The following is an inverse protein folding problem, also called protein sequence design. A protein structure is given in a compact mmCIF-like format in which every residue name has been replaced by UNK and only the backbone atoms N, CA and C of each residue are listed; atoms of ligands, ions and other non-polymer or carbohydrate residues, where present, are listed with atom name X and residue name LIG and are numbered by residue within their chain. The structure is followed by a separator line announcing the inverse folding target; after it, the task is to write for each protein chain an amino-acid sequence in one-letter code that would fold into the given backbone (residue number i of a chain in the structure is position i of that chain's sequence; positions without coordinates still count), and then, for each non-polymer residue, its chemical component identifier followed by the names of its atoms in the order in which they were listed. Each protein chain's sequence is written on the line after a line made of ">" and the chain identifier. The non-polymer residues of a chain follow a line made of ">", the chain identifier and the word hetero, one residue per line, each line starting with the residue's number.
data_IF_190235922199
#
_entry.id   IF_190235922199
#
_cell.length_a   1.000
_cell.length_b   1.000
_cell.length_c   1.000
_cell.angle_alpha   90.00
_cell.angle_beta   90.00
_cell.angle_gamma   90.00
#
_symmetry.space_group_name_H-M   'P 1'
#
loop_
_entity.id
_entity.type
_entity.pdbx_description
1 polymer ?
#
# COMPACT_ATOMS: atom_id res chain seq x y z
N UNK A 1 5.06 13.43 -9.35
CA UNK A 1 4.94 15.14 -9.28
C UNK A 1 4.96 15.27 -7.04
N UNK A 2 5.92 16.04 -7.06
CA UNK A 2 5.96 16.47 -5.79
C UNK A 2 5.13 17.74 -5.55
N UNK A 3 4.14 17.85 -4.66
CA UNK A 3 3.44 19.30 -4.40
C UNK A 3 3.51 19.51 -2.84
N UNK A 4 4.06 20.47 -2.65
CA UNK A 4 4.80 21.45 -1.56
C UNK A 4 3.71 22.16 -0.95
N UNK A 5 2.32 21.40 -0.32
CA UNK A 5 1.45 22.16 0.08
C UNK A 5 1.62 21.91 1.56
N UNK A 6 1.63 23.01 2.63
CA UNK A 6 1.18 22.26 3.90
C UNK A 6 -0.13 22.74 4.16
N UNK A 7 -0.69 21.05 4.82
CA UNK A 7 -2.23 21.36 5.67
C UNK A 7 -2.05 21.81 6.85
N UNK A 8 -3.03 22.66 7.35
CA UNK A 8 -2.47 23.15 8.51
C UNK A 8 -3.69 22.20 9.59
N UNK A 9 -3.05 22.93 10.80
CA UNK A 9 -3.26 21.79 11.83
C UNK A 9 -4.91 21.47 11.93
N UNK A 10 -4.81 20.07 11.67
CA UNK A 10 -6.51 19.56 12.13
C UNK A 10 -6.97 18.95 11.07
N UNK A 11 -6.05 18.80 9.45
CA UNK A 11 -6.36 17.92 8.40
C UNK A 11 -5.50 17.15 8.09
N UNK A 12 -5.86 16.12 7.91
CA UNK A 12 -4.89 14.74 7.16
C UNK A 12 -4.36 15.32 6.09
N UNK A 13 -3.38 14.84 5.32
CA UNK A 13 -1.88 14.79 6.23
C UNK A 13 -1.01 15.58 5.13
N UNK A 14 0.02 16.19 6.06
CA UNK A 14 0.70 17.38 5.51
C UNK A 14 1.48 15.73 4.86
N UNK A 15 1.71 15.47 3.84
CA UNK A 15 2.19 14.15 3.04
C UNK A 15 2.21 14.03 1.83
N UNK A 16 3.14 13.22 0.82
CA UNK A 16 2.76 12.97 -0.81
C UNK A 16 1.85 12.58 -0.45
N UNK A 17 0.59 12.91 -1.64
CA UNK A 17 -0.60 12.02 -2.72
C UNK A 17 0.30 11.10 -3.31
N UNK A 18 0.01 10.18 -3.02
CA UNK A 18 0.57 9.02 -4.13
C UNK A 18 -0.60 8.97 -5.66
N UNK A 19 -0.44 8.64 -6.68
CA UNK A 19 -1.70 8.81 -7.32
C UNK A 19 -0.94 7.67 -8.50
N UNK A 20 -2.01 7.34 -9.23
CA UNK A 20 -2.14 6.12 -10.41
C UNK A 20 -3.09 6.83 -10.80
N UNK A 21 -3.08 6.85 -12.28
CA UNK A 21 -4.25 6.75 -13.05
C UNK A 21 -4.20 5.72 -14.04
N UNK A 22 -5.19 4.79 -14.76
CA UNK A 22 -5.50 3.79 -15.82
C UNK A 22 -5.20 4.45 -16.72
N UNK A 23 -4.52 3.90 -17.97
CA UNK A 23 -4.77 4.14 -19.22
C UNK A 23 -6.05 3.61 -20.30
N UNK A 24 -6.01 4.19 -20.82
CA UNK A 24 -7.07 3.91 -22.00
C UNK A 24 -6.94 2.59 -22.91
N UNK A 25 -7.71 2.02 -23.02
CA UNK A 25 -7.57 0.29 -23.04
C UNK A 25 -7.04 -0.61 -22.42
N UNK A 26 -6.37 -0.33 -21.15
CA UNK A 26 -5.98 -1.69 -20.34
C UNK A 26 -6.81 -1.93 -19.42
N UNK A 27 -7.98 -1.85 -20.01
CA UNK A 27 -9.00 -2.79 -19.28
C UNK A 27 -9.74 -2.73 -17.91
N UNK A 28 -9.07 -1.36 -16.99
CA UNK A 28 -9.19 -1.22 -15.88
C UNK A 28 -10.18 -0.17 -15.25
N UNK A 29 -11.11 0.36 -16.64
CA UNK A 29 -11.90 1.31 -17.24
C UNK A 29 -12.82 1.10 -18.16
N UNK A 30 -14.14 1.09 -18.26
CA UNK A 30 -15.04 1.50 -19.35
C UNK A 30 -14.26 2.60 -20.79
N UNK A 31 -14.37 2.24 -21.86
CA UNK A 31 -14.21 3.58 -23.10
C UNK A 31 -14.79 4.62 -22.45
N UNK A 32 -13.71 5.80 -22.50
CA UNK A 32 -14.18 7.20 -21.99
C UNK A 32 -13.72 7.27 -20.28
N UNK A 33 -13.42 6.48 -19.58
CA UNK A 33 -13.80 6.87 -18.17
C UNK A 33 -11.95 6.23 -17.79
N UNK A 34 -11.77 6.42 -16.62
CA UNK A 34 -10.37 6.10 -15.89
C UNK A 34 -10.61 5.99 -14.79
N UNK A 35 -9.66 4.57 -14.37
CA UNK A 35 -9.55 4.68 -12.68
C UNK A 35 -8.36 5.39 -12.34
N UNK A 36 -8.55 6.37 -11.31
CA UNK A 36 -7.68 6.94 -10.10
C UNK A 36 -7.53 6.33 -8.54
N UNK A 37 -6.26 5.83 -8.67
CA UNK A 37 -6.07 4.96 -7.37
C UNK A 37 -5.28 6.01 -6.46
N UNK A 38 -5.49 6.85 -5.37
CA UNK A 38 -4.98 7.69 -5.01
C UNK A 38 -4.22 7.29 -3.01
N UNK A 39 -2.82 7.13 -2.79
CA UNK A 39 -2.92 7.42 -1.72
C UNK A 39 -1.83 8.01 -0.67
N UNK A 40 -2.24 7.87 0.32
CA UNK A 40 -1.63 8.93 1.29
C UNK A 40 -1.25 8.45 2.56
N UNK A 41 -0.07 8.33 3.45
CA UNK A 41 0.21 7.86 4.81
C UNK A 41 -0.69 8.63 5.74
N UNK A 42 -0.74 7.41 6.69
CA UNK A 42 -1.50 8.20 7.83
C UNK A 42 -1.29 7.37 9.30
N UNK A 43 -1.12 8.09 10.13
CA UNK A 43 -0.97 7.09 11.19
C UNK A 43 -2.27 6.38 11.68
N UNK A 44 -2.09 5.25 11.76
CA UNK A 44 -3.30 3.96 12.06
C UNK A 44 -3.67 4.04 13.03
N UNK A 45 -3.44 4.69 14.42
CA UNK A 45 -4.15 4.97 15.77
C UNK A 45 -5.06 6.30 15.83
N UNK A 46 -5.00 6.77 14.50
CA UNK A 46 -5.73 7.91 14.56
C UNK A 46 -7.24 7.56 14.18
N UNK A 47 -7.06 6.49 13.27
CA UNK A 47 -8.11 5.69 13.00
C UNK A 47 -8.99 4.71 13.79
N UNK A 48 -8.26 4.04 14.31
CA UNK A 48 -8.50 2.70 15.11
C UNK A 48 -9.37 2.97 16.80
N UNK A 49 -9.16 4.17 17.07
CA UNK A 49 -9.37 4.62 18.43
C UNK A 49 -10.96 5.39 17.86
N UNK A 50 -11.25 5.49 17.00
CA UNK A 50 -12.67 6.51 16.89
C UNK A 50 -13.49 5.49 17.53
N UNK A 51 -14.93 5.58 17.47
CA UNK A 51 -16.08 5.58 18.10
C UNK A 51 -16.54 5.39 16.46
N UNK A 52 -17.54 5.13 16.12
CA UNK A 52 -18.39 4.89 14.89
C UNK A 52 -18.37 6.25 14.29
N UNK A 53 -19.72 7.00 14.88
CA UNK A 53 -19.91 8.02 14.45
C UNK A 53 -18.76 8.87 13.85
N UNK A 54 -17.74 9.41 15.01
CA UNK A 54 -16.48 10.36 14.41
C UNK A 54 -15.58 9.37 13.40
N UNK A 55 -15.47 8.12 13.14
CA UNK A 55 -14.93 7.33 12.13
C UNK A 55 -15.70 7.75 10.77
N UNK A 56 -16.82 7.59 10.77
CA UNK A 56 -17.73 8.33 9.66
C UNK A 56 -17.15 9.77 9.02
N UNK A 57 -17.40 10.13 10.12
CA UNK A 57 -17.73 12.20 9.89
C UNK A 57 -15.89 11.72 9.20
N UNK A 58 -14.85 11.57 9.77
CA UNK A 58 -13.37 11.24 9.32
C UNK A 58 -13.38 10.85 8.07
N UNK A 59 -14.09 9.69 7.74
CA UNK A 59 -13.90 8.78 6.43
C UNK A 59 -14.04 9.78 5.39
N UNK A 60 -15.72 10.76 5.63
CA UNK A 60 -16.12 11.56 4.74
C UNK A 60 -15.12 12.85 4.31
N UNK A 61 -15.11 13.59 6.04
CA UNK A 61 -13.59 14.21 5.45
C UNK A 61 -12.32 14.40 4.83
N UNK A 62 -11.96 12.97 5.14
CA UNK A 62 -10.93 12.56 4.56
C UNK A 62 -11.06 12.30 2.55
N UNK A 63 -12.08 11.99 2.42
CA UNK A 63 -12.30 11.10 0.73
C UNK A 63 -12.71 12.73 0.45
N UNK A 64 -13.43 13.96 1.03
CA UNK A 64 -13.52 15.23 0.48
C UNK A 64 -12.31 15.96 0.47
N UNK A 65 -11.33 15.61 1.34
CA UNK A 65 -10.17 16.63 0.99
C UNK A 65 -9.08 15.84 -0.12
N UNK A 66 -8.94 14.36 -0.20
CA UNK A 66 -8.17 14.01 -1.18
C UNK A 66 -8.99 13.98 -2.90
N UNK A 67 -10.27 13.97 -2.43
CA UNK A 67 -10.88 14.46 -3.71
C UNK A 67 -10.27 16.01 -4.31
N UNK A 68 -10.93 16.66 -3.34
CA UNK A 68 -10.80 17.94 -4.05
C UNK A 68 -9.13 18.51 -4.14
N UNK A 69 -7.98 17.24 -3.71
CA UNK A 69 -6.70 17.73 -4.39
C UNK A 69 -6.62 17.24 -5.33
N UNK A 70 -7.42 15.88 -5.64
CA UNK A 70 -6.92 15.46 -7.09
C UNK A 70 -7.58 16.33 -8.03
N UNK A 71 -8.87 16.60 -7.90
CA UNK A 71 -9.36 17.69 -8.49
C UNK A 71 -8.74 18.97 -9.17
N UNK A 72 -7.60 19.05 -8.03
CA UNK A 72 -6.67 20.66 -8.15
C UNK A 72 -5.51 20.29 -9.28
N UNK A 73 -5.13 19.00 -8.85
CA UNK A 73 -3.68 18.58 -9.64
C UNK A 73 -3.84 18.29 -10.56
N UNK A 74 -5.16 17.38 -10.99
CA UNK A 74 -5.22 16.90 -12.63
C UNK A 74 -6.10 17.38 -13.29
N UNK A 75 -6.58 18.92 -12.75
CA UNK A 75 -7.59 19.72 -13.12
C UNK A 75 -8.29 19.13 -13.92
N UNK A 76 -9.12 18.43 -13.14
CA UNK A 76 -10.43 18.13 -13.08
C UNK A 76 -11.93 18.47 -12.52
N UNK A 77 -13.40 18.24 -13.65
CA UNK A 77 -13.89 19.51 -12.68
C UNK A 77 -15.04 18.45 -11.57
N UNK A 78 -15.37 18.67 -10.73
CA UNK A 78 -15.81 18.01 -9.41
C UNK A 78 -17.40 17.03 -10.30
N UNK A 79 -17.68 17.24 -11.23
CA UNK A 79 -18.75 16.53 -11.70
C UNK A 79 -18.45 15.27 -12.68
N UNK A 80 -17.01 15.18 -12.76
CA UNK A 80 -16.97 13.88 -13.93
C UNK A 80 -16.41 12.77 -12.81
N UNK A 81 -16.76 12.77 -11.66
CA UNK A 81 -16.55 11.60 -10.52
C UNK A 81 -17.77 10.50 -10.63
N UNK A 82 -17.79 9.29 -11.41
CA UNK A 82 -18.65 8.03 -11.32
C UNK A 82 -19.06 7.85 -9.94
N UNK A 83 -17.91 7.47 -9.51
CA UNK A 83 -17.64 6.92 -7.98
C UNK A 83 -16.27 7.05 -7.20
N UNK A 84 -16.49 7.52 -6.14
CA UNK A 84 -15.20 7.60 -5.24
C UNK A 84 -15.62 6.97 -3.72
N UNK A 85 -14.68 6.10 -3.75
CA UNK A 85 -14.59 5.24 -2.35
C UNK A 85 -13.02 5.12 -1.03
N UNK A 86 -13.11 5.27 -0.40
CA UNK A 86 -12.17 5.95 0.69
C UNK A 86 -11.55 4.53 1.79
N UNK A 87 -10.72 3.50 1.45
CA UNK A 87 -9.67 2.46 1.99
C UNK A 87 -9.23 3.14 3.21
N UNK A 88 -9.80 2.91 4.79
CA UNK A 88 -9.00 3.61 5.88
C UNK A 88 -8.42 2.75 6.38
N UNK A 89 -7.10 2.39 7.61
CA UNK A 89 -6.35 1.55 8.20
C UNK A 89 -7.63 0.63 8.98
N UNK A 90 -8.21 0.71 9.58
CA UNK A 90 -9.75 0.15 9.97
C UNK A 90 -9.93 -0.73 9.29
N UNK A 91 -10.47 -0.10 7.93
CA UNK A 91 -10.80 -1.05 6.98
C UNK A 91 -10.13 -1.97 6.29
N UNK A 92 -8.53 -1.65 6.40
CA UNK A 92 -7.97 -2.48 5.65
C UNK A 92 -7.17 -3.71 6.86
N UNK A 93 -7.63 -3.16 8.28
CA UNK A 93 -7.38 -4.02 9.62
C UNK A 93 -8.85 -5.76 8.83
N UNK A 94 -10.04 -5.00 8.83
CA UNK A 94 -10.85 -6.01 8.89
C UNK A 94 -10.28 -7.05 7.73
N UNK A 95 -10.32 -6.29 6.23
CA UNK A 95 -10.17 -7.09 4.86
C UNK A 95 -8.72 -8.06 4.81
N UNK A 96 -7.79 -7.57 5.89
CA UNK A 96 -5.86 -8.26 5.30
C UNK A 96 -6.17 -8.73 7.51
N UNK A 97 -6.68 -9.00 8.00
CA UNK A 97 -6.56 -9.23 9.23
C UNK A 97 -4.99 -8.71 9.66
N UNK A 98 -4.37 -7.67 9.66
CA UNK A 98 -3.18 -6.75 10.35
C UNK A 98 -3.54 -5.90 11.11
N UNK A 99 -2.95 -5.96 12.00
CA UNK A 99 -3.04 -5.50 13.29
C UNK A 99 -3.04 -3.89 13.01
N UNK A 100 -4.00 -3.37 13.35
CA UNK A 100 -4.43 -1.53 12.72
C UNK A 100 -4.17 -1.51 11.55
N UNK A 101 -4.43 -2.11 10.62
CA UNK A 101 -4.67 -2.07 9.05
C UNK A 101 -3.11 -1.43 8.80
N UNK A 102 -1.57 -2.10 9.55
CA UNK A 102 -0.37 -1.28 8.79
C UNK A 102 -0.24 -2.25 7.83
N UNK A 103 0.60 -1.39 6.45
CA UNK A 103 0.83 -1.88 5.69
C UNK A 103 2.38 -2.08 5.54
N UNK A 104 3.00 -2.66 4.74
CA UNK A 104 4.58 -2.90 4.60
C UNK A 104 5.44 -3.61 5.73
N UNK A 105 4.90 -4.89 6.03
CA UNK A 105 5.20 -5.63 6.93
C UNK A 105 5.74 -5.04 8.36
N UNK A 106 7.09 -5.77 8.48
CA UNK A 106 7.82 -5.21 9.79
C UNK A 106 8.20 -3.59 9.72
N UNK A 107 8.42 -3.38 10.68
CA UNK A 107 8.97 -1.52 10.29
C UNK A 107 10.55 -1.77 10.03
N UNK A 108 10.84 -1.29 8.94
CA UNK A 108 12.14 -0.83 8.55
C UNK A 108 13.04 -0.31 9.39
N UNK A 109 13.81 -0.53 10.25
CA UNK A 109 14.28 0.08 10.80
C UNK A 109 15.95 -0.67 10.92
N UNK A 110 17.09 0.30 10.61
CA UNK A 110 18.31 0.12 10.32
C UNK A 110 19.15 -1.36 10.74
N UNK A 111 18.64 -1.85 11.79
CA UNK A 111 18.68 -2.81 12.73
C UNK A 111 18.41 -3.87 12.77
N UNK A 112 16.93 -3.69 12.07
CA UNK A 112 16.54 -5.00 11.21
C UNK A 112 16.04 -4.81 9.43
N UNK A 113 16.90 -4.15 8.63
CA UNK A 113 17.23 -4.25 7.33
C UNK A 113 18.53 -4.40 6.96
N UNK A 114 18.47 -4.90 5.37
CA UNK A 114 19.91 -5.21 4.51
C UNK A 114 19.97 -6.74 5.36
N UNK A 115 21.19 -6.46 5.82
CA UNK A 115 22.26 -7.41 6.23
C UNK A 115 21.18 -8.20 7.78
N UNK A 116 20.64 -7.39 8.25
CA UNK A 116 20.25 -7.61 9.83
C UNK A 116 18.43 -8.05 9.33
N UNK A 117 18.11 -7.94 8.45
CA UNK A 117 16.95 -7.96 8.15
C UNK A 117 16.47 -9.65 8.11
N UNK A 118 15.16 -9.76 8.59
CA UNK A 118 14.50 -11.30 8.62
C UNK A 118 15.01 -12.20 7.34
N UNK A 119 15.56 -13.46 7.68
CA UNK A 119 16.32 -14.00 6.53
C UNK A 119 14.91 -15.22 5.82
N UNK A 120 14.64 -15.00 4.83
CA UNK A 120 13.96 -15.76 4.11
C UNK A 120 13.64 -17.91 4.71
N UNK A 121 15.03 -18.15 4.29
CA UNK A 121 14.71 -19.53 5.12
C UNK A 121 15.23 -19.51 6.79
N UNK A 122 14.34 -20.25 7.46
CA UNK A 122 14.17 -20.38 8.50
C UNK A 122 15.04 -21.03 9.04
N UNK A 123 15.80 -21.66 10.58
CA UNK A 123 15.98 -22.85 11.27
C UNK A 123 15.23 -24.05 10.94
N UNK A 124 13.95 -23.93 11.04
CA UNK A 124 13.54 -25.07 10.66
C UNK A 124 13.36 -25.55 9.40
N UNK A 125 13.49 -27.24 9.43
CA UNK A 125 14.04 -28.16 7.95
C UNK A 125 12.62 -27.82 7.10
N UNK A 126 12.91 -27.52 5.98
CA UNK A 126 11.65 -27.51 5.02
C UNK A 126 10.70 -26.14 5.11
N UNK A 127 10.85 -25.15 5.91
CA UNK A 127 10.33 -23.94 5.92
C UNK A 127 11.00 -22.92 5.83
N UNK A 128 10.30 -21.54 4.77
CA UNK A 128 10.58 -20.70 4.15
C UNK A 128 9.63 -19.67 4.19
N UNK A 129 10.30 -18.66 4.67
CA UNK A 129 9.38 -17.58 4.42
C UNK A 129 9.61 -16.34 3.36
N UNK A 130 8.68 -15.95 2.64
CA UNK A 130 8.54 -14.77 1.93
C UNK A 130 7.34 -13.68 2.16
N UNK A 131 7.42 -12.65 2.06
CA UNK A 131 6.72 -11.47 2.27
C UNK A 131 7.38 -10.00 2.21
N UNK A 132 6.69 -9.26 2.66
CA UNK A 132 7.02 -7.94 3.23
C UNK A 132 7.72 -7.38 4.04
N UNK A 133 7.66 -8.48 4.89
CA UNK A 133 8.48 -8.16 6.58
C UNK A 133 10.36 -8.83 5.98
N UNK A 134 10.33 -9.36 5.40
CA UNK A 134 11.56 -9.99 4.82
C UNK A 134 12.41 -9.18 3.94
N UNK A 135 13.87 -9.55 3.67
CA UNK A 135 14.37 -8.79 2.63
C UNK A 135 14.20 -8.78 1.27
N UNK A 136 14.31 -8.22 -0.08
CA UNK A 136 14.47 -6.57 0.41
C UNK A 136 13.06 -5.42 0.85
N UNK A 137 12.27 -6.20 0.95
CA UNK A 137 10.89 -5.38 2.26
C UNK A 137 9.72 -5.03 1.05
N UNK A 138 8.91 -4.41 1.78
CA UNK A 138 7.56 -4.00 1.19
C UNK A 138 7.40 -3.75 -0.47
N UNK A 139 6.13 -3.60 -0.91
CA UNK A 139 5.69 -3.19 -2.68
C UNK A 139 5.96 -4.41 -3.24
N UNK A 140 5.50 -4.56 -4.42
CA UNK A 140 5.26 -5.85 -5.33
C UNK A 140 6.21 -5.59 -6.15
N UNK A 141 7.27 -4.82 -6.00
CA UNK A 141 8.63 -5.36 -6.14
C UNK A 141 9.95 -6.12 -5.19
N UNK A 142 9.55 -5.67 -4.23
CA UNK A 142 10.11 -6.48 -2.97
C UNK A 142 9.99 -7.81 -2.58
N UNK A 143 7.99 -7.76 -2.26
CA UNK A 143 7.23 -8.93 -2.02
C UNK A 143 7.57 -10.21 -3.42
N UNK A 144 7.47 -9.92 -4.33
CA UNK A 144 8.22 -10.84 -5.39
C UNK A 144 9.56 -11.30 -5.67
N UNK A 145 10.41 -10.18 -5.22
CA UNK A 145 11.79 -10.75 -5.07
C UNK A 145 11.71 -11.52 -3.77
N UNK A 146 11.28 -11.38 -2.87
CA UNK A 146 11.32 -12.02 -1.63
C UNK A 146 10.73 -14.11 -2.04
N UNK A 147 9.54 -13.69 -2.58
CA UNK A 147 9.28 -15.19 -3.07
C UNK A 147 10.25 -15.87 -3.81
N UNK A 148 10.72 -15.01 -4.95
CA UNK A 148 11.49 -15.72 -5.88
C UNK A 148 12.90 -16.52 -5.46
N UNK A 149 13.34 -15.66 -3.79
CA UNK A 149 14.20 -15.20 -3.50
C UNK A 149 14.47 -17.14 -2.68
N UNK A 150 13.05 -17.08 -1.91
CA UNK A 150 12.43 -18.23 -0.97
C UNK A 150 12.47 -19.71 -1.96
N UNK A 151 11.92 -19.35 -3.34
CA UNK A 151 11.62 -20.73 -4.42
C UNK A 151 13.16 -20.62 -4.72
N UNK A 152 13.80 -20.11 -5.14
CA UNK A 152 15.33 -20.33 -5.46
C UNK A 152 16.06 -21.34 -4.44
N UNK A 153 15.89 -21.00 -3.07
CA UNK A 153 16.65 -21.80 -2.17
C UNK A 153 15.72 -23.15 -1.50
N UNK A 154 14.61 -23.13 -1.32
CA UNK A 154 13.62 -24.56 -1.65
C UNK A 154 14.14 -25.33 -2.95
N UNK A 155 14.28 -24.93 -4.13
CA UNK A 155 14.28 -25.36 -5.43
C UNK A 155 15.96 -26.30 -5.28
N UNK A 156 16.65 -25.54 -4.83
CA UNK A 156 18.26 -25.69 -4.41
C UNK A 156 18.61 -26.51 -3.79
N UNK A 157 17.67 -26.52 -2.66
CA UNK A 157 17.85 -28.00 -1.20
C UNK A 157 17.56 -29.46 -1.92
N UNK A 158 16.54 -29.08 -3.50
CA UNK A 158 15.91 -30.51 -3.69
C UNK A 158 17.24 -30.69 -5.32
N UNK A 159 17.97 -30.25 -5.14
CA UNK A 159 18.65 -30.19 -6.42
C UNK A 159 18.37 -29.60 -7.98
N UNK A 160 17.50 -28.60 -7.73
CA UNK A 160 16.63 -28.28 -8.91
C UNK A 160 16.89 -26.59 -8.65
N UNK A 161 16.44 -26.22 -9.60
CA UNK A 161 16.77 -24.84 -10.57
C UNK A 161 15.62 -24.22 -10.58
N UNK A 162 15.28 -22.63 -10.40
CA UNK A 162 14.14 -22.25 -10.98
C UNK A 162 14.16 -21.45 -12.59
N UNK A 163 13.37 -22.04 -13.20
CA UNK A 163 13.40 -21.39 -14.69
C UNK A 163 12.72 -20.09 -14.65
N UNK A 164 12.65 -18.79 -15.00
CA UNK A 164 11.85 -18.06 -15.18
C UNK A 164 11.75 -17.76 -16.71
N UNK A 165 10.68 -18.06 -17.43
CA UNK A 165 10.41 -17.79 -19.23
C UNK A 165 9.69 -16.40 -19.06
N UNK A 166 10.65 -15.88 -19.81
CA UNK A 166 9.77 -14.61 -20.32
C UNK A 166 8.38 -14.38 -21.16
#
# INVERSE_FOLDING_TARGET
>A
VSCPGQLRRGREPAGSLFVSVSRAGDGRAPEGEATVIASVFTPTADWCRLAEPAYQQRKQEALQSIRGELERSLHLRPDVWLHAELATPRGFAGWTGRPRGMVGGLGQHPSRFGPFGLAGRTPMQGLWLCGDSLHPGEGTAGVSLSALNASRQLLAERGKHLIIRD
#
